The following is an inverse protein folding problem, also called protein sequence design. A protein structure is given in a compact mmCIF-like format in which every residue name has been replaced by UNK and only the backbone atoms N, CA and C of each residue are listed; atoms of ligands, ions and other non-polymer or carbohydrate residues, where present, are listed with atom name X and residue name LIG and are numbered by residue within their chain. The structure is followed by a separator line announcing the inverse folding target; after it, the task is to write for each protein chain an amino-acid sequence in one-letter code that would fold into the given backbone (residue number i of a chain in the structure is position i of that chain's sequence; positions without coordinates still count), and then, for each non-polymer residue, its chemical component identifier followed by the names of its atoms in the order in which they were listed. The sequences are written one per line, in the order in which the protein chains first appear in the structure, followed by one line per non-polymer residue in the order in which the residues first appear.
data_IF_172500958662
#
_entry.id   IF_172500958662
#
_cell.length_a   1.000
_cell.length_b   1.000
_cell.length_c   1.000
_cell.angle_alpha   90.00
_cell.angle_beta   90.00
_cell.angle_gamma   90.00
#
_symmetry.space_group_name_H-M   'P 1'
#
loop_
_entity.id
_entity.type
_entity.pdbx_description
1 polymer ?
#
# COMPACT_ATOMS: atom_id res chain seq x y z
N UNK A 1 34.38 5.50 40.90
CA UNK A 1 33.83 5.99 40.37
C UNK A 1 33.48 4.99 39.11
N UNK A 2 32.21 4.83 39.30
CA UNK A 2 31.85 3.99 37.71
C UNK A 2 31.41 4.64 36.63
N UNK A 3 31.55 4.80 35.50
CA UNK A 3 31.57 5.23 34.24
C UNK A 3 30.21 4.27 33.69
N UNK A 4 29.27 5.52 33.97
CA UNK A 4 27.83 4.64 32.70
C UNK A 4 27.76 5.74 31.76
N UNK A 5 28.45 4.30 30.79
CA UNK A 5 28.36 5.07 29.35
C UNK A 5 26.76 4.84 28.87
N UNK A 6 26.05 5.67 28.55
CA UNK A 6 24.56 5.87 28.17
C UNK A 6 25.20 5.57 26.79
N UNK A 7 24.55 4.68 26.25
CA UNK A 7 24.10 4.41 24.45
C UNK A 7 23.49 5.26 23.71
N UNK A 8 23.63 6.08 23.16
CA UNK A 8 22.93 7.13 22.62
C UNK A 8 22.42 5.75 21.31
N UNK A 9 21.21 5.35 21.49
CA UNK A 9 20.15 4.98 20.61
C UNK A 9 19.89 5.86 19.31
N UNK A 10 20.80 5.88 17.91
CA UNK A 10 20.22 6.35 17.24
C UNK A 10 19.26 5.92 16.47
N UNK A 11 17.95 6.32 16.56
CA UNK A 11 17.06 5.78 15.41
C UNK A 11 18.23 5.75 13.87
N UNK A 12 17.73 4.43 14.14
CA UNK A 12 17.90 4.27 12.59
C UNK A 12 16.77 4.60 10.95
N UNK A 13 17.40 5.25 10.27
CA UNK A 13 16.35 5.84 9.28
C UNK A 13 15.23 4.90 8.93
N UNK A 14 14.05 4.97 9.18
CA UNK A 14 13.03 4.52 8.67
C UNK A 14 13.55 4.11 7.35
N UNK A 15 13.46 2.87 6.71
CA UNK A 15 13.20 2.04 5.71
C UNK A 15 12.35 3.07 4.46
N UNK A 16 13.58 3.74 3.47
CA UNK A 16 12.73 4.24 2.45
C UNK A 16 11.06 3.84 2.16
N UNK A 17 10.24 4.15 2.27
CA UNK A 17 8.86 3.34 2.13
C UNK A 17 8.61 3.65 0.66
N UNK A 18 8.21 2.85 -0.45
CA UNK A 18 7.90 3.00 -1.37
C UNK A 18 6.73 4.32 -1.52
N UNK A 19 7.27 5.39 -1.71
CA UNK A 19 6.93 6.51 -2.17
C UNK A 19 5.90 6.34 -3.62
N UNK A 20 4.62 5.39 -3.50
CA UNK A 20 3.83 5.56 -4.62
C UNK A 20 3.67 6.87 -5.07
N UNK A 21 3.99 7.29 -6.10
CA UNK A 21 3.20 8.79 -6.43
C UNK A 21 1.75 8.62 -6.81
N UNK A 22 1.26 9.80 -6.90
CA UNK A 22 -0.07 10.28 -7.44
C UNK A 22 -0.76 8.98 -8.74
N UNK A 23 0.55 9.27 -9.36
CA UNK A 23 0.32 8.49 -10.84
C UNK A 23 0.19 7.02 -10.53
N UNK A 24 1.17 6.63 -9.85
CA UNK A 24 0.78 4.73 -9.46
C UNK A 24 0.02 4.45 -9.27
N UNK A 25 -1.01 5.44 -8.25
CA UNK A 25 -2.52 4.96 -7.94
C UNK A 25 -3.44 5.28 -8.63
N UNK A 26 -3.10 6.22 -10.16
CA UNK A 26 -4.53 5.77 -10.98
C UNK A 26 -3.92 4.82 -11.91
N UNK A 27 -2.78 4.38 -12.27
CA UNK A 27 -2.49 3.05 -12.74
C UNK A 27 -2.73 1.98 -12.10
N UNK A 28 -2.55 2.17 -10.67
CA UNK A 28 -3.12 0.90 -9.76
C UNK A 28 -4.18 0.82 -9.91
N UNK A 29 -4.87 1.92 -9.68
CA UNK A 29 -6.56 1.83 -10.04
C UNK A 29 -7.30 1.04 -11.43
N UNK A 30 -6.48 1.50 -12.22
CA UNK A 30 -6.85 1.27 -13.91
C UNK A 30 -6.62 -0.34 -13.59
N UNK A 31 -5.44 -0.82 -13.36
CA UNK A 31 -5.17 -2.19 -12.97
C UNK A 31 -6.04 -3.10 -12.43
N UNK A 32 -6.65 -2.48 -11.41
CA UNK A 32 -8.14 -3.16 -10.56
C UNK A 32 -9.23 -2.92 -10.84
N UNK A 33 -9.71 -2.39 -11.83
CA UNK A 33 -10.86 -1.57 -12.95
C UNK A 33 -10.97 -2.98 -13.81
N UNK A 34 -9.95 -3.33 -14.43
CA UNK A 34 -9.67 -4.08 -15.28
C UNK A 34 -9.24 -5.93 -14.85
N UNK A 35 -9.15 -5.79 -13.85
CA UNK A 35 -9.11 -7.22 -13.12
C UNK A 35 -10.69 -7.54 -12.67
N UNK A 36 -11.48 -6.47 -12.19
CA UNK A 36 -12.93 -6.40 -11.93
C UNK A 36 -13.77 -6.47 -13.01
N UNK A 37 -13.33 -6.58 -13.79
CA UNK A 37 -14.07 -7.07 -15.26
C UNK A 37 -13.84 -7.78 -16.01
N UNK A 38 -13.15 -8.69 -15.11
CA UNK A 38 -13.06 -10.15 -15.62
C UNK A 38 -13.96 -11.34 -15.08
N UNK A 39 -15.10 -12.26 -15.68
CA UNK A 39 -16.36 -12.71 -15.32
C UNK A 39 -15.91 -13.40 -14.25
N UNK A 40 -14.47 -14.29 -13.95
CA UNK A 40 -14.10 -15.03 -13.52
C UNK A 40 -14.05 -14.59 -11.80
N UNK A 41 -13.53 -13.02 -11.79
CA UNK A 41 -13.33 -12.45 -10.28
C UNK A 41 -15.09 -11.56 -10.31
N UNK A 42 -15.80 -11.44 -11.07
CA UNK A 42 -16.81 -11.20 -10.86
C UNK A 42 -17.87 -11.87 -10.03
N UNK A 43 -18.12 -13.26 -9.94
CA UNK A 43 -18.66 -13.74 -9.93
C UNK A 43 -18.01 -14.52 -8.44
N UNK A 44 -16.94 -14.16 -8.25
CA UNK A 44 -16.33 -14.42 -7.05
C UNK A 44 -16.55 -13.80 -6.01
N UNK A 45 -17.01 -14.12 -4.50
CA UNK A 45 -16.56 -13.28 -3.61
C UNK A 45 -15.49 -12.51 -3.03
N UNK A 46 -14.44 -12.67 -3.75
CA UNK A 46 -13.26 -11.85 -4.29
C UNK A 46 -13.22 -10.53 -4.90
N UNK A 47 -14.13 -10.11 -5.92
CA UNK A 47 -14.63 -9.15 -5.99
C UNK A 47 -15.28 -7.86 -5.11
N UNK A 48 -15.51 -8.19 -4.40
CA UNK A 48 -15.95 -7.17 -2.71
C UNK A 48 -14.47 -6.63 -2.20
N UNK A 49 -13.65 -7.59 -2.05
CA UNK A 49 -12.44 -6.92 -2.10
C UNK A 49 -12.03 -5.82 -2.66
N UNK A 50 -11.59 -6.13 -4.00
CA UNK A 50 -11.24 -5.54 -5.38
C UNK A 50 -12.20 -4.21 -5.44
N UNK A 51 -13.52 -4.37 -5.37
CA UNK A 51 -14.18 -3.03 -5.22
C UNK A 51 -14.25 -1.81 -4.38
N UNK A 52 -13.84 -2.91 -3.36
CA UNK A 52 -12.79 -1.92 -1.92
C UNK A 52 -11.87 -1.30 -2.37
N UNK A 53 -11.03 -2.47 -2.71
CA UNK A 53 -9.37 -1.48 -3.14
C UNK A 53 -9.40 -0.72 -4.07
N UNK A 54 -10.68 -0.67 -5.37
CA UNK A 54 -10.63 0.16 -6.35
C UNK A 54 -11.14 2.04 -5.45
N UNK A 55 -12.01 1.59 -4.62
CA UNK A 55 -12.82 2.74 -4.02
C UNK A 55 -11.50 3.43 -3.30
N UNK A 56 -10.79 2.84 -2.46
CA UNK A 56 -9.69 3.15 -1.28
C UNK A 56 -8.52 4.07 -2.60
N UNK A 57 -8.58 3.10 -3.62
CA UNK A 57 -7.41 3.70 -4.31
C UNK A 57 -7.84 5.12 -5.55
N UNK A 58 -9.21 5.11 -5.59
CA UNK A 58 -10.01 6.70 -5.77
C UNK A 58 -9.68 7.63 -4.82
N UNK A 59 -9.07 7.48 -3.30
CA UNK A 59 -9.31 8.72 -2.50
C UNK A 59 -8.07 8.97 -1.74
N UNK A 60 -7.49 8.68 -2.20
CA UNK A 60 -5.52 9.27 -2.57
C UNK A 60 -5.30 9.87 -3.32
#
# INVERSE_FOLDING_TARGET
MTTDTTEIITPAPARARAIFSTEDFQLLKAAVMTHLQRPEVQDSPESVKYSNLYHRLGRL
#
